data_IF_574658907811
#
_entry.id   IF_574658907811
#
_cell.length_a   1.000
_cell.length_b   1.000
_cell.length_c   1.000
_cell.angle_alpha   90.00
_cell.angle_beta   90.00
_cell.angle_gamma   90.00
#
_symmetry.space_group_name_H-M   'P 1'
#
loop_
_entity.id
_entity.type
_entity.pdbx_description
1 polymer ?
#
# COMPACT_ATOMS: atom_id res chain seq x y z
N UNK A 1 3.09 -32.26 26.12
CA UNK A 1 1.85 -31.90 26.41
C UNK A 1 1.17 -30.92 24.84
N UNK A 2 -0.21 -31.66 24.71
CA UNK A 2 -0.61 -31.52 23.76
C UNK A 2 -1.17 -29.94 23.21
N UNK A 3 -0.93 -29.25 21.79
CA UNK A 3 -1.25 -27.61 22.29
C UNK A 3 -2.25 -28.11 21.28
N UNK A 4 -3.49 -28.30 21.67
CA UNK A 4 -4.94 -28.04 20.89
C UNK A 4 -5.23 -26.42 19.43
N UNK A 5 -5.07 -27.21 18.49
CA UNK A 5 -5.28 -26.02 17.47
C UNK A 5 -6.33 -25.41 17.51
N UNK A 6 -6.74 -24.54 18.77
CA UNK A 6 -7.77 -23.70 19.18
C UNK A 6 -7.45 -22.34 19.40
N UNK A 7 -6.09 -22.43 19.12
CA UNK A 7 -5.34 -21.04 19.54
C UNK A 7 -5.00 -20.09 18.12
N UNK A 8 -4.89 -20.36 17.04
CA UNK A 8 -4.69 -19.37 16.27
C UNK A 8 -5.76 -18.60 15.79
N UNK A 9 -6.35 -17.96 16.63
CA UNK A 9 -7.12 -16.89 16.21
C UNK A 9 -7.00 -16.37 14.80
N UNK A 10 -8.03 -16.57 13.82
CA UNK A 10 -7.82 -15.87 12.72
C UNK A 10 -7.96 -14.62 12.83
N UNK A 11 -7.04 -13.75 12.22
CA UNK A 11 -6.43 -12.57 12.20
C UNK A 11 -7.71 -11.73 11.89
N UNK A 12 -8.10 -10.64 12.72
CA UNK A 12 -9.75 -9.96 12.57
C UNK A 12 -8.77 -8.97 11.16
N UNK A 13 -9.11 -9.20 9.87
CA UNK A 13 -9.01 -8.70 8.73
C UNK A 13 -9.66 -7.07 9.07
N UNK A 14 -10.84 -7.38 9.76
CA UNK A 14 -11.82 -5.68 10.62
C UNK A 14 -11.27 -5.39 11.44
N UNK A 15 -9.63 -5.05 11.76
CA UNK A 15 -9.44 -4.31 12.94
C UNK A 15 -9.57 -2.93 12.95
N UNK A 16 -10.28 -1.82 13.59
CA UNK A 16 -10.56 -0.79 13.54
C UNK A 16 -9.17 -0.24 12.99
N UNK A 17 -10.03 1.10 12.00
CA UNK A 17 -8.62 1.96 12.00
C UNK A 17 -8.13 2.59 12.86
N UNK A 18 -6.76 2.88 12.74
CA UNK A 18 -6.17 4.12 13.63
C UNK A 18 -5.29 4.70 12.64
N UNK A 19 -4.29 5.67 13.58
CA UNK A 19 -3.45 7.04 13.21
C UNK A 19 -2.25 6.39 11.99
N UNK A 20 -2.19 5.12 12.10
CA UNK A 20 -0.91 3.91 10.64
C UNK A 20 -2.22 4.32 9.74
N UNK A 21 -3.60 3.84 9.35
CA UNK A 21 -4.07 3.66 8.25
C UNK A 21 -3.77 5.08 7.02
N UNK A 22 -3.81 5.05 5.99
CA UNK A 22 -3.96 5.84 4.97
C UNK A 22 -5.42 5.23 4.33
N UNK A 23 -5.79 6.82 4.33
CA UNK A 23 -7.04 6.69 3.99
C UNK A 23 -7.41 7.61 2.66
N UNK A 24 -8.59 7.70 2.06
CA UNK A 24 -8.26 8.77 0.46
C UNK A 24 -9.78 8.36 0.38
N UNK A 25 -10.60 9.17 -0.32
CA UNK A 25 -11.98 9.29 -0.46
C UNK A 25 -13.11 10.26 0.77
N UNK A 26 -14.36 9.60 0.79
CA UNK A 26 -15.14 10.21 1.96
C UNK A 26 -15.24 9.36 3.00
N UNK A 27 -14.26 10.72 3.75
CA UNK A 27 -14.30 10.15 5.42
C UNK A 27 -15.35 10.27 6.10
N UNK A 28 -15.37 9.20 6.85
CA UNK A 28 -16.40 8.61 7.60
C UNK A 28 -17.58 7.64 6.97
N UNK A 29 -17.52 7.82 5.88
CA UNK A 29 -18.27 6.79 4.90
C UNK A 29 -17.89 5.12 5.64
N UNK A 30 -18.99 4.37 4.49
CA UNK A 30 -18.52 3.16 4.71
C UNK A 30 -17.18 2.54 3.86
N UNK A 31 -15.93 2.20 5.09
CA UNK A 31 -15.24 1.74 5.20
C UNK A 31 -14.38 0.67 4.05
N UNK A 32 -13.92 0.89 2.79
CA UNK A 32 -12.96 -0.27 1.88
C UNK A 32 -11.95 -0.44 2.21
N UNK A 33 -11.73 -1.65 2.88
CA UNK A 33 -10.52 -2.02 3.25
C UNK A 33 -9.66 -2.84 1.94
N UNK A 34 -8.85 -2.30 1.96
CA UNK A 34 -8.25 -3.18 0.96
C UNK A 34 -6.47 -3.81 1.01
N UNK A 35 -6.52 -4.93 1.32
CA UNK A 35 -5.33 -5.01 1.76
C UNK A 35 -4.55 -5.80 0.31
N UNK A 36 -3.24 -5.44 0.72
CA UNK A 36 -2.82 -5.27 -0.90
C UNK A 36 -1.13 -5.03 -1.17
N UNK A 37 -0.74 -5.90 -1.91
CA UNK A 37 0.65 -5.99 -2.77
C UNK A 37 0.85 -5.04 -4.02
N UNK A 38 1.77 -4.20 -4.26
CA UNK A 38 2.04 -3.43 -4.83
C UNK A 38 2.71 -3.96 -6.47
N UNK A 39 3.05 -5.30 -6.05
CA UNK A 39 3.61 -6.28 -7.17
C UNK A 39 2.23 -7.68 -7.84
N UNK A 40 1.03 -7.21 -6.55
CA UNK A 40 0.53 -8.47 -7.05
C UNK A 40 -0.66 -7.94 -8.47
N UNK A 41 -0.53 -8.16 -9.60
CA UNK A 41 -1.55 -7.92 -10.60
C UNK A 41 -3.16 -8.07 -10.02
N UNK A 42 -3.32 -9.18 -9.14
CA UNK A 42 -4.84 -8.92 -8.78
C UNK A 42 -5.07 -7.49 -7.94
N UNK A 43 -4.03 -7.09 -6.77
CA UNK A 43 -4.23 -5.96 -6.30
C UNK A 43 -4.31 -4.82 -7.35
N UNK A 44 -3.32 -4.72 -8.32
CA UNK A 44 -3.80 -3.59 -9.17
C UNK A 44 -5.20 -3.59 -9.96
N UNK A 45 -5.59 -4.73 -10.25
CA UNK A 45 -6.82 -5.24 -11.03
C UNK A 45 -8.06 -4.53 -10.26
N UNK A 46 -7.63 -4.81 -8.77
CA UNK A 46 -8.87 -4.24 -8.04
C UNK A 46 -8.62 -2.61 -7.71
N UNK A 47 -7.62 -2.21 -7.44
CA UNK A 47 -7.29 -0.61 -7.75
C UNK A 47 -8.37 -0.24 -9.12
N UNK A 48 -7.94 -0.59 -10.02
CA UNK A 48 -8.83 -0.30 -10.92
C UNK A 48 -9.99 -0.35 -11.21
N UNK A 49 -10.75 -1.32 -10.76
CA UNK A 49 -12.12 -1.27 -10.64
C UNK A 49 -12.76 -0.52 -9.51
N UNK A 50 -12.03 -0.28 -8.26
CA UNK A 50 -11.99 0.83 -7.14
C UNK A 50 -12.64 2.38 -8.04
N UNK A 51 -11.58 2.37 -8.70
CA UNK A 51 -11.32 4.11 -9.78
C UNK A 51 -12.53 4.06 -10.13
N UNK A 52 -13.20 2.71 -10.87
CA UNK A 52 -14.23 2.84 -11.66
C UNK A 52 -15.59 2.71 -11.22
N UNK A 53 -15.28 2.23 -10.12
CA UNK A 53 -16.65 2.76 -8.88
C UNK A 53 -17.06 3.74 -8.47
N UNK A 54 -15.50 4.78 -8.05
CA UNK A 54 -15.50 6.16 -7.89
C UNK A 54 -16.51 6.83 -9.08
N UNK A 55 -15.68 6.37 -10.09
CA UNK A 55 -15.74 7.13 -11.26
C UNK A 55 -17.60 7.65 -12.02
N UNK A 56 -18.11 6.34 -11.09
CA UNK A 56 -19.37 6.08 -11.23
C UNK A 56 -20.78 6.84 -10.13
N UNK A 57 -19.72 7.66 -9.50
CA UNK A 57 -20.09 8.04 -8.03
C UNK A 57 -20.51 7.39 -6.77
N UNK A 58 -19.65 6.03 -6.82
CA UNK A 58 -19.30 5.09 -5.47
C UNK A 58 -19.03 6.25 -4.62
N UNK A 59 -19.50 6.13 -3.44
CA UNK A 59 -18.43 7.07 -2.05
C UNK A 59 -18.75 6.01 -0.93
N UNK A 60 -16.87 6.16 -0.62
CA UNK A 60 -16.42 5.44 -0.03
C UNK A 60 -14.99 5.80 0.74
N UNK A 61 -14.84 5.96 2.31
CA UNK A 61 -13.61 6.10 2.66
C UNK A 61 -12.36 4.25 2.22
N UNK A 62 -11.28 4.62 1.39
CA UNK A 62 -11.03 3.86 0.67
C UNK A 62 -10.01 3.85 1.71
N UNK A 63 -9.28 2.43 2.13
CA UNK A 63 -7.99 2.54 3.48
C UNK A 63 -7.19 0.96 2.38
N UNK A 64 -5.80 1.58 2.57
CA UNK A 64 -4.95 0.85 1.73
C UNK A 64 -3.92 -0.19 3.31
N UNK A 65 -3.98 -1.34 3.35
CA UNK A 65 -2.95 -1.94 3.76
C UNK A 65 -2.06 -3.05 3.24
N UNK A 66 -1.01 -3.12 3.62
CA UNK A 66 -0.01 -4.25 3.28
C UNK A 66 0.16 -5.55 3.45
N UNK A 67 -0.36 -6.46 2.25
CA UNK A 67 -0.06 -7.94 2.79
C UNK A 67 0.75 -8.38 1.57
N UNK A 68 2.53 -8.08 1.82
CA UNK A 68 3.11 -8.17 0.90
C UNK A 68 3.83 -9.51 0.80
N UNK A 69 3.40 -10.37 -0.47
CA UNK A 69 3.80 -11.71 -0.42
C UNK A 69 5.08 -12.17 -0.89
N UNK A 70 6.35 -11.76 -0.05
CA UNK A 70 7.69 -11.73 0.07
C UNK A 70 8.56 -12.91 -0.70
N UNK A 71 7.91 -13.60 -0.56
CA UNK A 71 8.61 -15.29 -0.97
C UNK A 71 7.98 -15.30 -2.79
N UNK A 72 6.86 -14.57 -3.26
CA UNK A 72 6.81 -14.58 -4.83
C UNK A 72 6.47 -13.33 -5.36
N UNK A 73 6.70 -12.41 -4.49
CA UNK A 73 7.23 -10.96 -4.96
C UNK A 73 8.39 -10.15 -4.44
N UNK A 74 9.35 -9.89 -4.85
CA UNK A 74 10.76 -10.13 -4.62
C UNK A 74 10.67 -8.55 -4.19
N UNK A 75 10.03 -7.55 -4.82
CA UNK A 75 9.85 -6.31 -4.90
C UNK A 75 8.73 -5.33 -3.96
N UNK A 76 8.09 -6.14 -3.43
CA UNK A 76 6.54 -6.10 -2.94
C UNK A 76 6.67 -5.19 -1.14
N UNK A 77 7.77 -5.96 -0.71
CA UNK A 77 8.03 -5.12 0.87
C UNK A 77 8.91 -3.90 0.36
N UNK A 78 9.64 -3.83 -0.67
CA UNK A 78 10.69 -2.64 -0.40
C UNK A 78 9.54 -1.39 -1.08
N UNK A 79 8.35 -1.55 -2.28
CA UNK A 79 7.36 -0.79 -2.72
C UNK A 79 6.64 -0.45 -1.27
N UNK A 80 6.52 -1.11 -0.48
CA UNK A 80 5.83 -0.97 0.93
C UNK A 80 6.22 0.81 1.59
N UNK A 81 7.96 0.11 1.73
CA UNK A 81 8.53 1.10 2.86
C UNK A 81 8.96 1.51 1.78
N UNK A 82 9.06 2.17 0.84
CA UNK A 82 9.02 3.69 -0.24
C UNK A 82 7.46 4.05 0.30
N UNK A 83 6.33 4.00 -0.22
CA UNK A 83 4.54 4.25 0.09
C UNK A 83 5.01 4.69 1.45
N UNK A 84 5.41 4.01 2.43
CA UNK A 84 5.28 4.60 4.09
C UNK A 84 6.16 5.69 4.34
N UNK A 85 7.85 5.72 3.20
CA UNK A 85 8.82 6.99 3.66
C UNK A 85 8.00 8.15 3.05
N UNK A 86 6.91 8.07 2.00
CA UNK A 86 6.43 9.12 1.28
C UNK A 86 5.47 9.83 2.07
N UNK A 87 4.51 8.68 3.19
CA UNK A 87 3.94 9.19 3.69
C UNK A 87 4.40 9.98 4.97
N UNK A 88 5.60 10.07 5.61
CA UNK A 88 6.22 10.71 6.45
C UNK A 88 6.07 12.56 6.45
N UNK A 89 6.18 12.84 4.57
CA UNK A 89 6.13 13.97 4.14
C UNK A 89 4.63 14.08 3.56
N UNK A 90 3.61 13.28 3.83
CA UNK A 90 2.02 13.39 3.52
C UNK A 90 2.04 13.25 1.99
N UNK A 91 2.49 12.34 1.33
CA UNK A 91 2.38 12.14 -0.08
C UNK A 91 2.49 10.23 0.11
N UNK A 92 1.74 9.64 0.27
CA UNK A 92 1.65 8.83 0.43
C UNK A 92 0.58 8.13 -0.74
N UNK A 93 -0.17 8.60 -1.13
CA UNK A 93 -0.94 8.57 -2.19
C UNK A 93 -0.15 8.85 -3.42
N UNK A 94 0.41 9.66 -3.74
CA UNK A 94 0.91 10.10 -4.77
C UNK A 94 2.19 8.91 -5.13
N UNK A 95 2.93 8.21 -4.05
CA UNK A 95 3.66 7.22 -4.22
C UNK A 95 2.74 5.81 -4.34
N UNK A 96 1.85 5.71 -3.90
CA UNK A 96 0.73 4.56 -3.97
C UNK A 96 0.37 4.75 -5.43
N UNK A 97 -0.04 5.61 -5.94
CA UNK A 97 -0.32 5.57 -7.12
C UNK A 97 0.38 5.53 -8.14
N UNK A 98 1.96 6.05 -8.11
CA UNK A 98 2.96 5.67 -8.90
C UNK A 98 3.50 4.47 -9.29
N UNK A 99 3.79 3.62 -7.57
CA UNK A 99 3.81 2.15 -7.82
C UNK A 99 2.79 1.45 -8.56
N UNK A 100 1.56 1.19 -8.53
CA UNK A 100 0.66 0.84 -9.18
C UNK A 100 0.48 0.73 -10.71
N UNK A 101 0.97 2.09 -11.46
CA UNK A 101 1.29 2.59 -12.45
C UNK A 101 2.78 1.77 -13.17
N UNK A 102 3.30 1.23 -11.77
CA UNK A 102 4.86 0.85 -12.97
C UNK A 102 5.47 -0.57 -12.22
N UNK A 103 4.20 -0.93 -11.88
CA UNK A 103 4.45 -2.57 -11.06
C UNK A 103 5.53 -3.61 -11.54
N UNK A 104 5.87 -3.49 -13.03
CA UNK A 104 6.70 -4.10 -13.49
C UNK A 104 8.15 -3.75 -13.40
N UNK A 105 8.49 -2.44 -12.56
CA UNK A 105 9.95 -1.56 -12.29
C UNK A 105 9.30 -1.02 -10.72
N UNK A 106 9.56 -1.98 -10.26
CA UNK A 106 10.17 -1.66 -8.83
C UNK A 106 11.34 -1.79 -7.88
N UNK A 107 12.43 -1.82 -8.55
CA UNK A 107 13.60 -1.85 -8.07
C UNK A 107 13.89 -0.86 -7.36
N UNK A 108 15.34 -0.65 -6.33
CA UNK A 108 16.06 0.69 -5.98
C UNK A 108 15.42 1.83 -6.82
N UNK A 109 16.09 1.43 -7.29
CA UNK A 109 16.34 2.83 -8.37
C UNK A 109 15.46 2.96 -9.25
N UNK A 110 14.43 2.38 -9.25
CA UNK A 110 12.98 2.78 -9.76
C UNK A 110 12.28 3.60 -8.82
N UNK A 111 12.32 3.09 -7.80
CA UNK A 111 11.81 4.08 -6.27
C UNK A 111 12.31 4.67 -5.95
N UNK A 112 13.23 4.74 -6.19
CA UNK A 112 14.33 6.27 -6.34
C UNK A 112 13.74 8.17 -7.18
N UNK A 113 13.49 7.12 -8.10
CA UNK A 113 13.24 7.91 -9.08
C UNK A 113 11.91 8.13 -9.26
N UNK A 114 10.98 7.37 -8.95
CA UNK A 114 9.55 8.10 -8.03
C UNK A 114 9.21 8.99 -7.36
N UNK A 115 9.91 8.25 -6.28
CA UNK A 115 10.06 9.50 -4.84
C UNK A 115 10.68 11.06 -5.02
N UNK A 116 11.68 10.99 -6.65
CA UNK A 116 12.20 12.60 -6.65
C UNK A 116 10.86 13.46 -7.90
N UNK A 117 10.46 12.38 -8.42
CA UNK A 117 8.93 12.46 -9.51
C UNK A 117 8.02 13.07 -8.72
N UNK A 118 7.54 12.38 -7.53
CA UNK A 118 6.65 13.23 -6.69
C UNK A 118 7.27 14.23 -5.60
N UNK A 119 8.52 14.71 -5.82
CA UNK A 119 8.97 15.85 -4.62
C UNK A 119 9.73 14.88 -3.42
N UNK A 120 10.04 14.07 -3.23
CA UNK A 120 10.38 13.84 -1.98
C UNK A 120 11.71 14.38 -1.57
N UNK A 121 12.57 15.08 -2.42
CA UNK A 121 13.80 15.39 -1.90
C UNK A 121 14.88 14.25 -1.95
N UNK A 122 15.95 14.43 -1.24
CA UNK A 122 17.00 13.36 -0.68
C UNK A 122 16.59 12.91 0.57
N UNK A 123 16.06 13.59 1.45
CA UNK A 123 15.38 13.40 3.08
C UNK A 123 14.46 12.13 3.00
N UNK A 124 14.24 10.91 1.68
CA UNK A 124 13.44 9.93 1.99
C UNK A 124 13.91 8.85 2.13
N UNK A 125 15.42 9.15 1.89
CA UNK A 125 16.45 7.81 1.54
C UNK A 125 16.87 7.55 3.29
N UNK A 126 16.14 6.43 3.72
CA UNK A 126 16.51 5.79 4.95
C UNK A 126 17.42 4.84 4.58
N UNK A 127 18.24 4.41 6.04
CA UNK A 127 19.33 3.81 5.89
C UNK A 127 19.26 2.34 5.20
N UNK A 128 18.18 1.50 4.42
CA UNK A 128 18.31 0.76 4.13
C UNK A 128 18.03 0.91 2.25
N UNK A 129 18.18 1.76 1.90
CA UNK A 129 18.43 2.40 0.61
C UNK A 129 20.05 2.59 0.08
N UNK A 130 20.30 2.21 -0.18
CA UNK A 130 21.91 2.11 -0.68
C UNK A 130 22.09 3.50 -2.31
N UNK A 131 22.55 4.39 -1.41
CA UNK A 131 23.07 4.92 -2.73
C UNK A 131 23.53 5.23 -3.98
#
# INVERSE_FOLDING_TARGET
>A
MNRTMTDMRAADLTAPLDARDHTRGASGGPQLVLYGDFECPYTAAAMRAIDVLVARGATFELVFRYFPLREIRPHAQAAAEAAEAAARQGRFWEMHDVLFRNQLRLEAADLRRYAERIGLGTSWIGPRWPG
#
